data_IF_956645708040
#
_entry.id   IF_956645708040
#
_cell.length_a   1.000
_cell.length_b   1.000
_cell.length_c   1.000
_cell.angle_alpha   90.00
_cell.angle_beta   90.00
_cell.angle_gamma   90.00
#
_symmetry.space_group_name_H-M   'P 1'
#
loop_
_entity.id
_entity.type
_entity.pdbx_description
1 polymer ?
#
# COMPACT_ATOMS: atom_id res chain seq x y z
N UNK A 1 17.49 24.93 5.78
CA UNK A 1 16.52 24.69 6.57
C UNK A 1 16.59 23.89 7.18
N UNK A 2 17.01 23.56 8.57
CA UNK A 2 18.17 22.15 9.54
C UNK A 2 17.43 21.09 8.86
N UNK A 3 18.12 20.03 8.90
CA UNK A 3 17.79 19.17 8.13
C UNK A 3 16.36 17.96 9.23
N UNK A 4 16.87 18.21 10.43
CA UNK A 4 15.49 17.96 11.68
C UNK A 4 14.60 18.36 11.04
N UNK A 5 13.87 19.72 10.56
CA UNK A 5 12.91 20.23 10.30
C UNK A 5 11.85 19.27 9.31
N UNK A 6 12.82 19.04 8.13
CA UNK A 6 12.36 18.50 6.74
C UNK A 6 11.78 17.16 7.23
N UNK A 7 12.38 15.99 7.99
CA UNK A 7 12.03 14.90 8.46
C UNK A 7 10.58 14.87 9.11
N UNK A 8 10.78 16.05 10.12
CA UNK A 8 9.39 16.54 10.93
C UNK A 8 8.50 16.46 10.10
N UNK A 9 8.37 17.42 8.90
CA UNK A 9 7.50 18.01 7.94
C UNK A 9 6.68 16.42 7.26
N UNK A 10 7.97 15.73 6.90
CA UNK A 10 7.41 14.45 6.11
C UNK A 10 6.59 13.32 6.98
N UNK A 11 6.92 13.23 7.95
CA UNK A 11 6.76 11.90 9.36
C UNK A 11 5.15 12.55 9.31
N UNK A 12 4.66 14.13 10.09
CA UNK A 12 3.41 14.76 9.78
C UNK A 12 2.52 14.66 9.01
N UNK A 13 3.38 14.41 7.61
CA UNK A 13 2.58 14.61 6.13
C UNK A 13 2.23 12.87 6.30
N UNK A 14 3.06 12.04 6.80
CA UNK A 14 2.85 10.88 6.21
C UNK A 14 1.71 10.45 7.08
N UNK A 15 1.77 10.68 8.44
CA UNK A 15 1.03 10.25 9.89
C UNK A 15 -0.66 10.69 9.01
N UNK A 16 -0.89 12.20 8.65
CA UNK A 16 -1.96 12.43 8.20
C UNK A 16 -2.50 11.58 7.03
N UNK A 17 -1.89 11.46 5.74
CA UNK A 17 -2.29 10.65 4.94
C UNK A 17 -2.85 8.96 5.50
N UNK A 18 -1.69 8.34 6.29
CA UNK A 18 -1.74 7.47 6.88
C UNK A 18 -3.79 6.95 7.42
N UNK A 19 -4.16 8.16 8.53
CA UNK A 19 -5.06 8.11 8.87
C UNK A 19 -6.58 8.63 8.18
N UNK A 20 -6.08 9.60 7.21
CA UNK A 20 -7.01 9.63 6.18
C UNK A 20 -7.31 8.76 5.46
N UNK A 21 -6.87 7.65 5.13
CA UNK A 21 -6.71 6.35 4.33
C UNK A 21 -7.31 5.64 4.93
N UNK A 22 -7.16 5.39 6.26
CA UNK A 22 -7.59 4.43 7.43
C UNK A 22 -9.22 5.21 7.62
N UNK A 23 -9.21 6.53 8.15
CA UNK A 23 -10.31 6.83 7.80
C UNK A 23 -11.64 6.22 6.55
N UNK A 24 -11.01 6.99 5.62
CA UNK A 24 -12.14 6.93 4.25
C UNK A 24 -12.20 5.13 4.13
N UNK A 25 -11.52 4.19 4.51
CA UNK A 25 -11.53 2.97 4.27
C UNK A 25 -12.31 2.25 5.47
N UNK A 26 -12.58 2.73 6.57
CA UNK A 26 -13.30 2.49 7.68
C UNK A 26 -14.60 2.92 6.89
N UNK A 27 -15.03 3.76 6.32
CA UNK A 27 -16.60 3.92 5.88
C UNK A 27 -16.86 3.42 4.85
N UNK A 28 -16.40 2.39 4.55
CA UNK A 28 -16.85 1.58 2.95
C UNK A 28 -16.96 -0.17 4.08
N UNK A 29 -17.70 0.05 4.79
CA UNK A 29 -18.51 -1.09 5.72
C UNK A 29 -19.48 -2.03 4.62
N UNK A 30 -19.39 -1.99 3.66
CA UNK A 30 -19.95 -2.87 3.12
C UNK A 30 -18.71 -4.04 2.94
N UNK A 31 -19.11 -4.99 3.78
CA UNK A 31 -18.21 -6.51 4.08
C UNK A 31 -17.16 -6.91 2.51
N UNK A 32 -16.42 -6.32 2.27
CA UNK A 32 -15.76 -6.21 0.75
C UNK A 32 -14.38 -7.00 1.43
N UNK A 33 -14.67 -8.37 1.49
CA UNK A 33 -13.69 -9.29 2.11
C UNK A 33 -12.55 -8.65 1.12
N UNK A 34 -10.98 -8.71 2.37
CA UNK A 34 -10.21 -7.79 1.71
C UNK A 34 -9.47 -9.52 1.07
N UNK A 35 -9.46 -9.67 -0.37
CA UNK A 35 -9.09 -10.75 -0.98
C UNK A 35 -7.66 -11.26 -0.64
N UNK A 36 -7.66 -12.18 -0.87
CA UNK A 36 -6.23 -13.02 0.12
C UNK A 36 -5.37 -12.39 -1.10
N UNK A 37 -5.24 -12.28 -2.33
CA UNK A 37 -4.57 -11.08 -3.18
C UNK A 37 -4.00 -10.02 -2.92
N UNK A 38 -5.22 -8.97 -1.96
CA UNK A 38 -4.32 -8.02 -1.53
C UNK A 38 -3.45 -8.15 -0.55
N UNK A 39 -4.00 -9.13 0.38
CA UNK A 39 -2.84 -9.79 1.54
C UNK A 39 -1.60 -9.78 1.11
N UNK A 40 -0.98 -10.65 0.02
CA UNK A 40 0.38 -10.67 -0.38
C UNK A 40 0.79 -9.98 -1.16
N UNK A 41 -0.10 -8.95 -1.89
CA UNK A 41 0.59 -8.02 -2.10
C UNK A 41 1.08 -6.58 -1.12
N UNK A 42 0.46 -6.53 -0.58
CA UNK A 42 0.64 -5.84 0.50
C UNK A 42 2.19 -6.62 1.70
N UNK A 43 1.99 -7.95 1.29
CA UNK A 43 3.42 -8.16 2.16
C UNK A 43 4.35 -8.61 1.08
N UNK A 44 4.27 -8.52 -0.04
CA UNK A 44 5.47 -8.38 -1.34
C UNK A 44 5.62 -6.89 -0.77
N UNK A 45 4.39 -5.47 -0.94
CA UNK A 45 5.52 -4.43 -0.63
C UNK A 45 6.07 -4.49 0.59
N UNK A 46 5.89 -4.39 1.61
CA UNK A 46 6.31 -4.49 2.89
C UNK A 46 7.96 -5.55 2.32
N UNK A 47 8.22 -6.31 2.20
CA UNK A 47 9.25 -7.02 2.12
C UNK A 47 10.36 -6.27 1.03
N UNK A 48 9.33 -5.28 0.27
CA UNK A 48 10.38 -4.69 -0.46
C UNK A 48 11.10 -3.37 0.01
N UNK A 49 9.94 -2.84 1.17
CA UNK A 49 10.82 -1.67 1.56
C UNK A 49 11.64 -2.19 2.82
N UNK A 50 11.84 -3.35 3.58
CA UNK A 50 12.71 -3.75 4.47
C UNK A 50 13.65 -4.38 3.93
N UNK A 51 13.75 -4.55 2.36
CA UNK A 51 15.13 -4.77 1.34
C UNK A 51 16.04 -3.26 1.05
N UNK A 52 16.47 -2.71 2.07
CA UNK A 52 17.27 -1.08 2.07
C UNK A 52 18.79 -1.57 1.35
N UNK A 53 19.33 -2.86 1.87
CA UNK A 53 20.64 -3.03 1.45
C UNK A 53 20.82 -3.29 -0.13
N UNK A 54 19.65 -4.00 -0.57
CA UNK A 54 20.00 -4.88 -1.65
C UNK A 54 18.50 -4.09 -2.32
N UNK A 55 18.93 -2.66 -3.15
CA UNK A 55 17.37 -1.70 -3.64
C UNK A 55 16.92 -2.56 -4.73
N UNK A 56 18.17 -2.95 -6.03
CA UNK A 56 17.38 -4.03 -6.93
C UNK A 56 16.06 -5.21 -6.54
N UNK A 57 16.97 -5.76 -5.35
CA UNK A 57 15.49 -6.86 -4.86
C UNK A 57 13.99 -6.21 -4.14
N UNK A 58 14.83 -4.95 -3.19
CA UNK A 58 13.57 -4.11 -2.99
C UNK A 58 12.50 -3.32 -3.95
N UNK A 59 13.47 -2.96 -5.39
CA UNK A 59 12.09 -2.53 -6.16
C UNK A 59 11.57 -3.61 -7.23
N UNK A 60 12.08 -4.80 -7.27
CA UNK A 60 11.71 -5.84 -7.93
C UNK A 60 10.18 -6.55 -6.98
N UNK A 61 10.65 -6.31 -5.55
CA UNK A 61 9.45 -6.65 -5.06
C UNK A 61 8.45 -5.58 -4.74
N UNK A 62 8.57 -4.86 -4.60
CA UNK A 62 7.67 -3.54 -4.98
C UNK A 62 6.90 -3.79 -6.41
N UNK A 63 7.57 -3.83 -6.83
CA UNK A 63 6.71 -3.57 -8.23
C UNK A 63 5.83 -5.13 -8.41
N UNK A 64 6.51 -6.54 -8.29
CA UNK A 64 5.21 -7.61 -7.72
C UNK A 64 4.18 -7.20 -7.23
N UNK A 65 4.51 -6.81 -5.86
CA UNK A 65 3.14 -6.24 -5.16
C UNK A 65 2.30 -5.25 -5.79
N UNK A 66 2.51 -4.58 -6.39
CA UNK A 66 1.66 -3.17 -7.13
C UNK A 66 1.23 -3.93 -8.44
N UNK A 67 1.74 -5.16 -9.47
CA UNK A 67 1.31 -5.82 -9.94
C UNK A 67 0.19 -6.76 -9.64
N UNK A 68 0.65 -7.40 -8.57
CA UNK A 68 -0.59 -8.19 -7.93
C UNK A 68 -1.85 -6.86 -7.58
N UNK A 69 -1.61 -6.01 -6.95
CA UNK A 69 -2.56 -5.31 -6.96
C UNK A 69 -3.45 -4.57 -7.48
N UNK A 70 -2.84 -4.65 -8.38
CA UNK A 70 -3.74 -3.81 -9.60
C UNK A 70 -5.17 -5.47 -10.38
N UNK A 71 -3.88 -6.20 -10.46
CA UNK A 71 -4.83 -7.41 -11.01
C UNK A 71 -6.15 -7.28 -10.29
N UNK A 72 -5.66 -7.44 -8.49
CA UNK A 72 -7.00 -7.61 -7.88
C UNK A 72 -8.43 -7.01 -7.69
N UNK A 73 -7.46 -5.52 -8.47
CA UNK A 73 -8.92 -4.16 -8.34
C UNK A 73 -9.57 -4.50 -10.13
N UNK A 74 -9.01 -4.97 -10.67
CA UNK A 74 -8.91 -5.68 -12.30
C UNK A 74 -10.02 -6.56 -11.88
N UNK A 75 -9.84 -7.84 -10.97
CA UNK A 75 -10.99 -9.02 -11.00
C UNK A 75 -11.70 -8.41 -10.61
N UNK A 76 -11.94 -7.87 -9.30
CA UNK A 76 -12.66 -7.13 -7.94
C UNK A 76 -13.68 -6.16 -8.66
N UNK A 77 -13.37 -5.50 -10.09
CA UNK A 77 -14.22 -4.37 -11.07
C UNK A 77 -15.09 -5.15 -11.78
N UNK A 78 -14.44 -6.43 -12.37
CA UNK A 78 -15.28 -7.10 -12.93
C UNK A 78 -16.23 -8.23 -12.33
N UNK A 79 -16.21 -8.50 -11.33
CA UNK A 79 -17.41 -8.88 -9.79
C UNK A 79 -18.08 -8.48 -9.65
N UNK A 80 -18.19 -7.22 -9.97
CA UNK A 80 -19.06 -6.05 -9.22
C UNK A 80 -20.16 -6.18 -10.28
N UNK A 81 -20.28 -6.60 -11.47
CA UNK A 81 -21.10 -6.01 -12.32
C UNK A 81 -22.29 -7.93 -12.74
N UNK A 82 -22.46 -8.38 -11.80
CA UNK A 82 -23.59 -9.38 -11.42
C UNK A 82 -23.79 -9.47 -9.87
#
# INVERSE_FOLDING_TARGET
MPAGTIFMIISILALVTIVAFVFLIKRSSERKRLSPLTGVAFAFIIAGMLFEDNRFIGYALLGVGIIISVIDIIIKAQHKEE
#
